data_IF_233997588293
#
_entry.id   IF_233997588293
#
_cell.length_a   1.000
_cell.length_b   1.000
_cell.length_c   1.000
_cell.angle_alpha   90.00
_cell.angle_beta   90.00
_cell.angle_gamma   90.00
#
_symmetry.space_group_name_H-M   'P 1'
#
loop_
_entity.id
_entity.type
_entity.pdbx_description
1 polymer ?
#
# COMPACT_ATOMS: atom_id res chain seq x y z
N UNK A 1 -15.92 3.60 1.65
CA UNK A 1 -14.55 4.37 2.09
C UNK A 1 -15.63 5.01 3.24
N UNK A 2 -14.36 4.54 4.36
CA UNK A 2 -15.03 5.08 5.88
C UNK A 2 -14.17 5.92 6.31
N UNK A 3 -13.83 6.81 7.60
CA UNK A 3 -13.05 7.51 8.24
C UNK A 3 -13.03 7.58 9.52
N UNK A 4 -11.94 6.87 9.90
CA UNK A 4 -12.07 6.73 11.90
C UNK A 4 -11.90 7.72 12.60
N UNK A 5 -11.58 9.07 12.03
CA UNK A 5 -12.17 10.26 12.68
C UNK A 5 -13.52 10.11 12.99
N UNK A 6 -14.76 9.25 12.71
CA UNK A 6 -15.94 9.28 13.09
C UNK A 6 -15.80 8.21 14.23
N UNK A 7 -15.34 7.27 14.66
CA UNK A 7 -14.94 6.79 15.51
C UNK A 7 -14.30 7.26 16.44
N UNK A 8 -12.97 7.70 16.65
CA UNK A 8 -12.06 8.61 17.51
C UNK A 8 -12.12 10.06 17.78
N UNK A 9 -13.19 10.72 17.21
CA UNK A 9 -13.38 11.92 17.88
C UNK A 9 -14.52 11.71 18.95
N UNK A 10 -14.74 10.82 19.31
CA UNK A 10 -15.39 10.96 20.85
C UNK A 10 -14.61 10.20 21.79
N UNK A 11 -13.22 10.03 21.52
CA UNK A 11 -12.37 9.74 22.45
C UNK A 11 -11.71 10.44 23.29
N UNK A 12 -12.18 10.33 24.58
CA UNK A 12 -10.51 11.73 24.85
C UNK A 12 -9.35 11.18 25.03
N UNK A 13 -8.43 11.55 25.59
CA UNK A 13 -6.74 10.71 25.32
C UNK A 13 -6.93 9.76 26.84
N UNK A 14 -7.51 10.18 27.66
CA UNK A 14 -7.66 8.93 28.92
C UNK A 14 -8.45 7.94 28.90
N UNK A 15 -9.48 8.35 27.81
CA UNK A 15 -10.62 7.19 27.76
C UNK A 15 -9.80 6.02 26.37
N UNK A 16 -9.03 6.52 25.65
CA UNK A 16 -8.10 5.57 24.49
C UNK A 16 -6.99 4.97 25.33
N UNK A 17 -6.14 5.61 26.12
CA UNK A 17 -5.25 5.23 27.00
C UNK A 17 -5.68 3.99 28.26
N UNK A 18 -6.77 4.43 28.87
CA UNK A 18 -7.51 3.17 29.50
C UNK A 18 -8.38 2.08 28.88
N UNK A 19 -8.77 2.37 28.12
CA UNK A 19 -10.09 1.18 27.18
C UNK A 19 -8.93 0.14 26.19
N UNK A 20 -7.89 1.12 25.85
CA UNK A 20 -7.02 1.01 24.40
C UNK A 20 -6.20 0.29 24.74
N UNK A 21 -5.05 1.23 25.73
CA UNK A 21 -3.40 1.33 25.17
C UNK A 21 -3.11 0.07 26.73
N UNK A 22 -4.44 -0.32 27.80
CA UNK A 22 -4.29 -1.40 28.83
C UNK A 22 -4.19 -2.91 28.10
N UNK A 23 -4.05 -3.17 26.94
CA UNK A 23 -3.87 -4.22 26.37
C UNK A 23 -2.84 -4.88 25.25
N UNK A 24 -2.25 -3.44 24.88
CA UNK A 24 -0.68 -3.70 24.85
C UNK A 24 0.71 -2.82 25.58
N UNK A 25 1.38 -3.56 25.66
CA UNK A 25 2.49 -3.77 26.83
C UNK A 25 3.09 -2.78 25.63
N UNK A 26 3.95 -1.76 26.29
CA UNK A 26 5.42 -1.29 25.74
C UNK A 26 6.59 -2.03 25.13
N UNK A 27 6.49 -3.26 25.72
CA UNK A 27 7.28 -4.56 25.25
C UNK A 27 7.16 -4.89 23.55
N UNK A 28 5.43 -4.95 23.87
CA UNK A 28 5.38 -5.73 22.66
C UNK A 28 5.34 -4.45 21.42
N UNK A 29 4.88 -3.41 21.77
CA UNK A 29 4.94 -2.34 20.92
C UNK A 29 6.69 -2.17 20.20
N UNK A 30 7.73 -2.01 21.45
CA UNK A 30 9.36 -2.05 20.91
C UNK A 30 9.67 -3.50 20.27
N UNK A 31 9.32 -4.67 20.36
CA UNK A 31 9.26 -5.90 19.60
C UNK A 31 9.00 -5.64 18.43
N UNK A 32 8.69 -4.86 17.63
CA UNK A 32 7.74 -4.49 16.06
C UNK A 32 9.34 -4.20 15.57
N UNK A 33 9.34 -4.88 14.03
CA UNK A 33 10.22 -4.29 13.65
C UNK A 33 10.89 -3.24 13.07
N UNK A 34 9.68 -2.31 12.68
CA UNK A 34 9.34 -0.93 12.45
C UNK A 34 10.05 0.11 13.35
N UNK A 35 9.72 -0.36 14.03
CA UNK A 35 9.71 0.47 15.98
C UNK A 35 11.46 0.20 16.30
N UNK A 36 11.80 -0.95 16.35
CA UNK A 36 13.34 -1.10 16.41
C UNK A 36 14.35 -0.93 15.64
N UNK A 37 14.09 -0.94 14.19
CA UNK A 37 14.71 -0.19 13.14
C UNK A 37 15.40 2.03 13.16
N UNK A 38 13.40 2.05 13.70
CA UNK A 38 13.75 3.67 14.27
C UNK A 38 14.26 4.34 15.68
N UNK A 39 14.29 2.95 16.71
CA UNK A 39 15.15 3.18 18.06
C UNK A 39 16.86 3.05 17.69
N UNK A 40 17.26 2.25 16.61
CA UNK A 40 18.19 2.28 16.32
C UNK A 40 19.09 3.55 15.24
N UNK A 41 18.01 4.24 14.95
CA UNK A 41 18.32 5.25 13.79
C UNK A 41 18.67 6.22 14.33
N UNK A 42 19.60 7.41 13.69
CA UNK A 42 19.77 8.84 14.36
C UNK A 42 18.63 9.64 15.30
N UNK A 43 17.81 9.73 13.82
CA UNK A 43 16.40 10.40 14.57
C UNK A 43 15.50 10.14 15.17
N UNK A 44 15.40 9.12 16.17
CA UNK A 44 14.78 8.38 16.83
C UNK A 44 13.12 7.91 16.88
N UNK A 45 12.49 7.75 17.60
CA UNK A 45 11.07 7.79 16.95
C UNK A 45 10.19 8.88 17.99
N UNK A 46 9.34 9.75 17.05
CA UNK A 46 8.15 10.14 17.92
C UNK A 46 7.31 9.76 19.02
N UNK A 47 6.59 10.02 19.61
CA UNK A 47 5.31 9.65 20.58
C UNK A 47 4.44 9.33 19.54
N UNK A 48 4.39 10.29 18.67
CA UNK A 48 3.06 9.99 17.48
C UNK A 48 3.36 8.81 16.89
N UNK A 49 4.17 8.65 16.33
CA UNK A 49 4.86 7.19 15.31
C UNK A 49 4.72 6.06 16.05
N UNK A 50 5.61 5.97 17.56
CA UNK A 50 5.35 4.93 18.55
C UNK A 50 3.70 4.80 18.49
N UNK A 51 2.61 5.56 18.72
CA UNK A 51 1.60 5.28 19.19
C UNK A 51 0.47 4.93 18.23
N UNK A 52 1.27 5.28 17.20
CA UNK A 52 -0.21 4.91 15.51
C UNK A 52 -0.05 3.44 15.50
N UNK A 53 0.31 2.58 15.82
CA UNK A 53 0.22 1.07 15.95
C UNK A 53 -0.94 0.97 16.93
N UNK A 54 -1.51 1.43 17.88
CA UNK A 54 -2.37 1.79 18.45
C UNK A 54 -4.18 1.77 18.19
N UNK A 55 -3.54 3.31 17.29
CA UNK A 55 -4.68 3.46 16.33
C UNK A 55 -5.36 2.50 15.44
N UNK A 56 -4.14 2.03 14.70
CA UNK A 56 -4.73 1.71 13.33
C UNK A 56 -4.76 0.43 14.13
N UNK A 57 -4.68 -0.08 14.94
CA UNK A 57 -4.88 -1.53 16.02
C UNK A 57 -6.24 -1.63 16.53
N UNK A 58 -6.71 -0.50 16.69
CA UNK A 58 -8.11 0.17 17.16
C UNK A 58 -9.09 0.20 16.18
N UNK A 59 -8.49 0.96 14.80
CA UNK A 59 -9.33 0.11 13.21
C UNK A 59 -9.82 -1.07 13.04
N UNK A 60 -9.18 -1.74 13.51
CA UNK A 60 -9.36 -3.28 13.52
C UNK A 60 -10.54 -3.73 14.19
N UNK A 61 -10.33 -3.44 15.40
CA UNK A 61 -11.24 -3.61 16.45
C UNK A 61 -12.52 -3.38 15.68
N UNK A 62 -12.18 -1.86 15.81
CA UNK A 62 -14.10 -1.01 15.29
C UNK A 62 -14.51 -1.94 14.33
N UNK A 63 -13.89 -2.04 13.11
CA UNK A 63 -14.40 -2.53 11.95
C UNK A 63 -14.81 -4.12 12.06
N UNK A 64 -13.98 -4.84 13.19
CA UNK A 64 -14.20 -5.87 13.24
C UNK A 64 -15.97 -6.15 13.89
N UNK A 65 -15.79 -5.51 15.04
CA UNK A 65 -16.72 -5.25 15.20
C UNK A 65 -18.73 -4.53 15.48
N UNK A 66 -18.02 -3.81 14.52
CA UNK A 66 -19.72 -2.95 13.71
C UNK A 66 -19.93 -3.14 12.18
N UNK A 67 -18.57 -3.91 11.53
CA UNK A 67 -18.43 -3.98 10.39
C UNK A 67 -18.27 -5.60 9.58
N UNK A 68 -17.95 -6.14 10.71
CA UNK A 68 -17.91 -7.98 10.44
C UNK A 68 -16.39 -7.99 9.48
N UNK A 69 -15.22 -6.72 10.01
CA UNK A 69 -14.33 -7.20 8.99
C UNK A 69 -13.63 -8.11 9.56
N UNK A 70 -13.09 -9.34 9.17
CA UNK A 70 -11.63 -10.65 9.30
C UNK A 70 -10.58 -10.30 9.03
N UNK A 71 -10.50 -9.76 7.95
CA UNK A 71 -8.99 -9.73 7.44
C UNK A 71 -8.68 -8.07 6.96
N UNK A 72 -7.41 -7.39 7.44
CA UNK A 72 -7.04 -6.15 6.73
C UNK A 72 -5.79 -6.48 5.96
N UNK A 73 -5.66 -5.66 4.99
CA UNK A 73 -4.84 -5.98 4.13
C UNK A 73 -4.01 -4.43 4.02
N UNK A 74 -2.69 -4.84 3.73
CA UNK A 74 -1.49 -3.87 3.54
C UNK A 74 -0.45 -4.23 2.83
N UNK A 75 0.40 -3.17 2.23
CA UNK A 75 2.28 -3.65 2.39
C UNK A 75 2.68 -4.34 3.28
N UNK A 76 3.66 -4.64 2.91
CA UNK A 76 4.40 -5.10 4.49
C UNK A 76 5.15 -4.05 5.62
N UNK A 77 5.20 -2.69 5.15
CA UNK A 77 5.55 -2.09 6.28
C UNK A 77 4.56 -1.99 7.19
N UNK A 78 3.41 -2.42 6.85
CA UNK A 78 1.87 -2.28 7.72
C UNK A 78 1.60 -3.75 8.37
N UNK A 79 2.68 -4.33 8.50
CA UNK A 79 2.54 -5.77 9.27
C UNK A 79 2.35 -5.22 10.56
N UNK A 80 3.71 -4.84 11.05
CA UNK A 80 3.59 -4.42 12.68
C UNK A 80 1.99 -3.75 13.38
N UNK A 81 1.64 -2.93 12.50
CA UNK A 81 0.59 -2.39 12.81
C UNK A 81 -0.67 -3.39 12.90
N UNK A 82 -1.30 -4.07 11.78
CA UNK A 82 -2.16 -5.14 11.84
C UNK A 82 -1.80 -6.02 12.23
N UNK A 83 -0.58 -6.94 12.66
CA UNK A 83 -0.65 -7.52 13.97
C UNK A 83 -0.85 -6.96 15.02
N UNK A 84 -0.75 -5.96 15.53
CA UNK A 84 -1.08 -5.11 16.66
C UNK A 84 -2.94 -4.83 16.76
N UNK A 85 -3.54 -5.01 15.62
CA UNK A 85 -5.08 -4.78 15.46
C UNK A 85 -5.49 -6.66 15.52
N UNK A 86 -4.80 -7.45 15.77
CA UNK A 86 -5.13 -8.86 15.76
C UNK A 86 -5.11 -8.98 17.30
N UNK A 87 -4.02 -8.72 17.53
CA UNK A 87 -3.75 -8.60 19.85
C UNK A 87 -5.09 -8.41 20.47
N UNK A 88 -5.42 -6.77 19.88
CA UNK A 88 -6.40 -6.18 19.94
C UNK A 88 -7.78 -6.71 20.37
N UNK A 89 -8.23 -7.39 18.66
CA UNK A 89 -9.14 -7.65 18.68
C UNK A 89 -9.68 -9.18 19.55
N UNK A 90 -8.35 -9.75 19.31
CA UNK A 90 -7.88 -11.31 20.46
C UNK A 90 -8.56 -10.80 22.20
N UNK A 91 -7.90 -9.27 21.84
CA UNK A 91 -7.61 -9.03 23.67
C UNK A 91 -9.63 -8.51 24.20
N UNK A 92 -9.60 -7.62 23.32
CA UNK A 92 -10.87 -6.58 23.53
C UNK A 92 -12.67 -7.61 23.36
N UNK A 93 -11.74 -8.14 22.18
CA UNK A 93 -13.64 -8.72 21.89
C UNK A 93 -13.52 -10.12 21.87
N UNK A 94 -12.29 -10.87 22.11
CA UNK A 94 -12.51 -12.30 21.82
C UNK A 94 -12.46 -13.47 20.61
N UNK A 95 -12.18 -12.29 19.38
CA UNK A 95 -12.22 -12.67 18.52
C UNK A 95 -10.90 -12.87 17.64
N UNK A 96 -11.21 -13.70 16.29
CA UNK A 96 -10.08 -13.91 15.58
C UNK A 96 -9.98 -13.46 14.16
N UNK A 97 -9.44 -12.74 13.89
CA UNK A 97 -9.03 -12.15 12.83
C UNK A 97 -7.72 -12.52 12.10
N UNK A 98 -7.25 -11.77 10.54
CA UNK A 98 -6.73 -12.37 10.11
C UNK A 98 -5.57 -11.20 9.14
N UNK A 99 -4.45 -11.12 9.27
CA UNK A 99 -3.37 -10.08 8.36
C UNK A 99 -2.95 -10.61 7.34
N UNK A 100 -3.01 -9.70 6.03
CA UNK A 100 -2.57 -10.10 5.15
C UNK A 100 -1.36 -9.36 4.41
N UNK A 101 -0.24 -9.44 3.80
CA UNK A 101 0.48 -8.20 3.24
C UNK A 101 1.08 -8.52 2.08
N UNK A 102 1.33 -7.56 0.88
CA UNK A 102 2.35 -7.89 0.26
C UNK A 102 3.52 -6.89 0.21
N UNK A 103 4.65 -7.20 -0.96
CA UNK A 103 5.44 -7.06 -0.55
C UNK A 103 5.75 -5.34 -1.50
N UNK A 104 6.25 -4.13 -0.82
CA UNK A 104 6.20 -3.08 -1.26
C UNK A 104 6.61 -3.15 -3.00
N UNK A 105 5.83 -2.18 -3.80
CA UNK A 105 6.30 -1.90 -5.36
C UNK A 105 7.22 -0.97 -5.30
N UNK A 106 8.30 -1.55 -5.76
CA UNK A 106 9.57 -0.53 -6.06
C UNK A 106 10.04 -0.17 -7.35
N UNK A 107 11.24 0.80 -7.88
CA UNK A 107 11.60 0.96 -9.47
C UNK A 107 13.00 0.03 -9.01
N UNK A 108 13.42 -0.24 -9.96
CA UNK A 108 14.56 -1.69 -10.08
C UNK A 108 15.58 -0.82 -9.82
N UNK A 109 15.69 1.06 -9.87
CA UNK A 109 16.78 1.77 -8.99
C UNK A 109 16.43 2.08 -7.54
N UNK A 110 15.81 0.78 -7.18
CA UNK A 110 15.55 1.33 -5.36
C UNK A 110 14.60 2.39 -5.06
N UNK A 111 14.39 3.69 -6.27
CA UNK A 111 13.25 4.90 -6.03
C UNK A 111 12.22 4.47 -5.50
N UNK A 112 11.41 5.30 -4.86
CA UNK A 112 9.90 4.95 -4.88
C UNK A 112 8.88 4.94 -6.06
N UNK A 113 8.10 4.30 -6.09
CA UNK A 113 6.88 3.95 -6.47
C UNK A 113 6.13 5.03 -6.63
N UNK A 114 5.41 5.17 -7.95
CA UNK A 114 4.09 6.46 -7.85
C UNK A 114 4.79 7.63 -7.61
N UNK A 115 6.02 8.35 -8.15
CA UNK A 115 6.62 9.10 -7.95
C UNK A 115 7.49 9.73 -9.64
N UNK A 116 6.81 10.93 -9.81
CA UNK A 116 7.60 11.32 -11.34
C UNK A 116 8.87 12.49 -10.87
N UNK A 117 9.78 12.62 -11.67
CA UNK A 117 10.47 14.04 -11.15
C UNK A 117 9.84 15.43 -10.75
N UNK A 118 8.59 15.59 -11.62
CA UNK A 118 7.55 16.30 -11.49
C UNK A 118 6.27 16.24 -9.97
N UNK A 119 6.55 15.21 -9.17
CA UNK A 119 5.54 14.64 -7.95
C UNK A 119 5.07 13.44 -8.32
N UNK A 120 3.75 13.46 -7.69
CA UNK A 120 3.26 12.02 -7.75
C UNK A 120 2.01 11.78 -8.96
N UNK A 121 2.01 10.68 -9.38
CA UNK A 121 1.22 10.73 -10.82
C UNK A 121 -0.12 9.89 -10.19
N UNK A 122 -1.55 10.84 -9.83
CA UNK A 122 -2.57 10.54 -9.44
C UNK A 122 -3.36 10.02 -10.70
N UNK A 123 -3.99 9.50 -10.25
CA UNK A 123 -5.22 8.18 -10.62
C UNK A 123 -6.49 9.16 -11.44
N UNK A 124 -6.47 10.51 -10.69
CA UNK A 124 -7.57 11.42 -11.19
C UNK A 124 -7.09 12.24 -11.93
N UNK A 125 -7.74 12.54 -13.43
CA UNK A 125 -7.34 12.90 -14.55
C UNK A 125 -7.08 14.41 -14.52
N UNK A 126 -7.61 15.60 -13.32
CA UNK A 126 -7.69 16.38 -13.19
C UNK A 126 -6.12 16.95 -12.41
N UNK A 127 -5.58 16.16 -11.94
CA UNK A 127 -4.31 16.33 -11.44
C UNK A 127 -3.36 15.78 -12.04
N UNK A 128 -3.67 14.28 -12.79
CA UNK A 128 -2.51 13.83 -13.83
C UNK A 128 -3.41 13.73 -14.95
N UNK A 129 -2.93 14.38 -15.86
CA UNK A 129 -3.97 14.16 -17.30
C UNK A 129 -3.84 12.41 -17.73
N UNK A 130 -4.55 12.11 -18.54
CA UNK A 130 -4.62 10.78 -19.39
C UNK A 130 -3.36 10.30 -20.17
N UNK A 131 -3.23 11.79 -21.02
CA UNK A 131 -1.74 11.65 -21.37
C UNK A 131 -0.14 11.48 -20.47
N UNK A 132 -0.33 12.45 -19.88
CA UNK A 132 0.88 12.24 -18.49
C UNK A 132 0.87 10.58 -17.59
N UNK A 133 -0.08 10.63 -17.50
CA UNK A 133 -0.96 8.85 -16.76
C UNK A 133 0.09 7.93 -18.05
N UNK A 134 -0.10 7.99 -19.18
CA UNK A 134 0.32 7.07 -20.08
C UNK A 134 1.51 7.18 -20.35
N UNK A 135 2.30 8.76 -20.55
CA UNK A 135 3.54 8.55 -20.42
C UNK A 135 4.31 8.18 -19.40
N UNK A 136 4.21 8.33 -18.00
CA UNK A 136 4.84 7.51 -16.81
C UNK A 136 5.05 6.05 -16.80
N UNK A 137 3.85 5.33 -17.75
CA UNK A 137 4.03 3.93 -18.12
C UNK A 137 5.15 3.64 -18.46
N UNK A 138 4.63 4.65 -20.23
CA UNK A 138 5.57 4.62 -21.89
C UNK A 138 6.79 4.57 -21.23
N UNK A 139 7.68 5.35 -20.15
CA UNK A 139 8.83 5.84 -19.83
C UNK A 139 9.35 5.08 -18.66
N UNK A 140 8.65 3.76 -18.20
CA UNK A 140 9.24 2.69 -17.70
C UNK A 140 10.55 2.21 -18.25
N UNK A 141 11.46 2.22 -17.32
CA UNK A 141 12.43 1.00 -17.47
C UNK A 141 12.65 -0.21 -18.30
N UNK A 142 13.42 -1.14 -18.72
CA UNK A 142 12.98 -2.14 -19.53
C UNK A 142 12.93 -2.75 -18.28
N UNK A 143 13.46 -3.54 -16.93
CA UNK A 143 13.36 -4.25 -15.66
C UNK A 143 12.25 -3.95 -14.86
N UNK A 144 11.50 -2.84 -14.37
CA UNK A 144 10.66 -2.14 -14.00
C UNK A 144 8.98 -2.75 -15.11
N UNK A 145 9.02 -2.50 -16.57
CA UNK A 145 7.96 -2.94 -17.40
C UNK A 145 7.98 -4.50 -16.84
N UNK A 146 9.37 -5.33 -17.17
CA UNK A 146 8.55 -6.43 -16.64
C UNK A 146 8.57 -7.06 -15.63
N UNK A 147 8.75 -5.81 -14.25
CA UNK A 147 8.03 -6.47 -12.80
C UNK A 147 6.30 -6.01 -13.26
N UNK A 148 6.24 -4.64 -13.56
CA UNK A 148 5.15 -4.10 -13.35
C UNK A 148 4.16 -4.68 -14.01
N UNK A 149 4.56 -5.47 -15.59
CA UNK A 149 3.34 -6.07 -16.26
C UNK A 149 2.76 -6.91 -15.58
N UNK A 150 3.65 -7.78 -14.73
CA UNK A 150 2.86 -8.49 -14.14
C UNK A 150 2.40 -8.43 -12.78
N UNK A 151 2.26 -7.22 -12.47
CA UNK A 151 1.65 -6.87 -11.16
C UNK A 151 0.68 -5.95 -11.37
N UNK A 152 0.27 -5.31 -12.60
CA UNK A 152 -0.23 -4.35 -12.77
C UNK A 152 -1.68 -4.43 -13.52
N UNK A 153 -1.14 -5.41 -14.47
CA UNK A 153 -2.47 -5.90 -15.69
C UNK A 153 -2.71 -7.41 -15.42
N UNK A 154 -4.34 -7.66 -15.74
CA UNK A 154 -4.97 -8.91 -16.04
C UNK A 154 -4.33 -9.87 -17.17
N UNK A 155 -3.27 -9.55 -17.84
CA UNK A 155 -3.04 -10.02 -19.02
C UNK A 155 -2.18 -11.49 -17.88
N UNK A 156 -2.64 -12.85 -18.77
CA UNK A 156 -2.43 -14.40 -18.87
C UNK A 156 -0.67 -14.34 -18.35
N UNK A 157 -0.03 -15.21 -17.13
CA UNK A 157 1.28 -15.67 -17.46
C UNK A 157 1.92 -15.81 -18.66
N UNK A 158 1.15 -16.89 -19.55
CA UNK A 158 1.61 -17.21 -20.77
C UNK A 158 1.72 -16.18 -21.98
N UNK A 159 0.51 -15.29 -22.01
CA UNK A 159 0.99 -13.76 -23.14
C UNK A 159 2.28 -12.72 -22.34
N UNK A 160 2.09 -12.69 -20.93
CA UNK A 160 3.50 -11.87 -20.39
C UNK A 160 4.47 -12.12 -20.48
N UNK A 161 4.60 -13.84 -20.17
CA UNK A 161 5.75 -14.22 -20.87
C UNK A 161 6.45 -14.42 -22.56
N UNK A 162 5.27 -14.02 -23.46
CA UNK A 162 5.63 -14.11 -24.75
C UNK A 162 5.87 -12.59 -25.02
N UNK A 163 5.43 -11.86 -24.34
CA UNK A 163 5.80 -10.31 -24.44
C UNK A 163 6.99 -10.13 -24.17
N UNK A 164 7.67 -10.60 -22.81
CA UNK A 164 8.71 -10.12 -22.63
C UNK A 164 10.02 -11.28 -23.56
N UNK A 165 9.93 -12.10 -24.10
CA UNK A 165 10.74 -12.82 -24.96
C UNK A 165 10.53 -11.78 -26.15
N UNK A 166 9.49 -10.93 -26.74
CA UNK A 166 9.70 -10.72 -27.69
C UNK A 166 10.18 -8.84 -27.41
N UNK A 167 9.49 -8.28 -26.40
CA UNK A 167 10.44 -7.19 -26.09
C UNK A 167 12.17 -7.54 -25.79
N UNK A 168 12.47 -8.58 -25.33
CA UNK A 168 14.04 -9.17 -25.30
C UNK A 168 14.58 -9.48 -26.68
N UNK A 169 14.00 -9.26 -27.87
CA UNK A 169 14.76 -9.72 -29.11
C UNK A 169 14.39 -8.01 -29.78
N UNK A 170 13.57 -6.95 -29.03
CA UNK A 170 13.93 -5.73 -29.83
C UNK A 170 13.68 -4.90 -28.82
N UNK A 171 14.35 -4.93 -27.44
CA UNK A 171 13.98 -3.13 -26.87
C UNK A 171 13.70 -2.10 -27.20
N UNK A 172 13.85 -1.56 -28.05
CA UNK A 172 14.12 -0.41 -28.91
C UNK A 172 12.39 -0.48 -29.24
N UNK A 173 11.68 -1.34 -29.54
CA UNK A 173 10.46 -1.45 -29.51
C UNK A 173 9.53 -0.93 -28.52
N UNK A 174 10.05 -0.97 -27.29
CA UNK A 174 9.06 -0.60 -26.23
C UNK A 174 8.03 -1.51 -25.85
N UNK A 175 7.54 -2.45 -26.37
CA UNK A 175 6.52 -3.36 -26.71
C UNK A 175 5.90 -3.78 -24.84
N UNK A 176 6.73 -3.76 -24.20
CA UNK A 176 6.23 -3.83 -22.64
C UNK A 176 5.73 -2.59 -21.93
N UNK A 177 6.29 -1.53 -22.06
CA UNK A 177 5.94 -0.36 -21.85
C UNK A 177 4.64 -0.02 -22.53
N UNK A 178 4.31 -0.05 -23.71
CA UNK A 178 3.55 0.27 -24.44
C UNK A 178 2.09 -0.47 -23.86
N UNK A 179 2.19 -1.61 -23.77
CA UNK A 179 1.31 -2.85 -23.71
C UNK A 179 0.61 -2.50 -21.95
N UNK A 180 1.77 -2.14 -21.09
CA UNK A 180 1.12 -1.60 -19.47
C UNK A 180 0.63 -0.21 -19.81
N UNK A 181 1.40 0.81 -20.80
CA UNK A 181 0.82 1.89 -20.61
C UNK A 181 -0.59 2.27 -21.36
N UNK A 182 -1.27 1.14 -22.53
CA UNK A 182 -2.50 0.73 -23.02
C UNK A 182 -3.08 0.53 -21.83
N UNK A 183 -3.14 -1.04 -21.08
CA UNK A 183 -3.88 -1.74 -20.67
C UNK A 183 -4.12 -0.67 -19.29
N UNK A 184 -3.40 0.16 -18.73
CA UNK A 184 -3.52 1.04 -17.49
C UNK A 184 -4.41 2.70 -17.62
N UNK A 185 -4.04 3.13 -18.81
CA UNK A 185 -5.00 4.19 -19.07
C UNK A 185 -5.86 3.95 -19.36
N UNK A 186 -6.49 3.00 -20.32
CA UNK A 186 -7.90 2.33 -20.42
C UNK A 186 -8.70 1.94 -18.85
N UNK A 187 -7.97 0.92 -18.21
CA UNK A 187 -8.94 1.12 -16.83
C UNK A 187 -8.84 2.08 -15.88
N UNK A 188 -8.00 3.07 -16.16
CA UNK A 188 -7.68 4.10 -14.81
C UNK A 188 -8.89 5.49 -15.24
N UNK A 189 -8.92 5.45 -16.89
CA UNK A 189 -9.89 6.50 -17.13
C UNK A 189 -10.52 5.98 -18.17
N UNK A 190 -10.19 5.71 -19.88
CA UNK A 190 -11.12 4.98 -20.46
C UNK A 190 -10.85 4.68 -21.86
N UNK A 191 -11.02 4.43 -22.90
CA UNK A 191 -10.77 3.85 -24.14
C UNK A 191 -10.31 5.18 -25.04
N UNK A 192 -11.63 6.00 -24.72
CA UNK A 192 -11.82 7.41 -25.62
C UNK A 192 -10.38 8.55 -25.20
N UNK A 193 -9.88 8.15 -24.00
CA UNK A 193 -8.52 8.96 -23.16
C UNK A 193 -7.09 8.65 -23.53
N UNK A 194 -7.37 6.86 -23.90
CA UNK A 194 -6.38 6.50 -24.62
C UNK A 194 -5.94 7.16 -26.21
N UNK A 195 -7.55 6.66 -26.66
CA UNK A 195 -7.12 7.29 -28.39
C UNK A 195 -6.53 8.62 -28.58
N UNK A 196 -7.30 9.19 -27.63
CA UNK A 196 -6.58 10.98 -28.21
C UNK A 196 -5.85 11.45 -27.88
#
# INVERSE_FOLDING_TARGET
VVNNYDWFKEFSFLGFIREVGKYISVNYMMSKDSVKQRFTGETGISFTEFSYQLIQGYDFVHLFKNNGVKVQMGGSDQWGNITTGIELVRKMEGGEVFAMTAPLVKKADGGKFGKSEQGNVWLDSSRTSPYKFYQFWLNASDEDAKNWIKIFTFISQAEIEKLIAEHDEAPHARILQKTLAEELTIRVHSQLDYDN
#
